data_IF_556663153149
#
_entry.id   IF_556663153149
#
_cell.length_a   1.000
_cell.length_b   1.000
_cell.length_c   1.000
_cell.angle_alpha   90.00
_cell.angle_beta   90.00
_cell.angle_gamma   90.00
#
_symmetry.space_group_name_H-M   'P 1'
#
loop_
_entity.id
_entity.type
_entity.pdbx_description
1 polymer ?
#
# COMPACT_ATOMS: atom_id res chain seq x y z
N UNK A 1 -25.79 67.00 -16.59
CA UNK A 1 -25.45 65.63 -16.57
C UNK A 1 -24.44 64.84 -15.56
N UNK A 2 -25.18 64.12 -14.89
CA UNK A 2 -24.48 64.07 -13.12
C UNK A 2 -22.88 63.39 -13.18
N UNK A 3 -21.93 64.22 -13.02
CA UNK A 3 -20.42 63.77 -12.61
C UNK A 3 -21.25 62.80 -11.23
N UNK A 4 -21.59 62.89 -10.29
CA UNK A 4 -22.21 62.22 -9.37
C UNK A 4 -22.68 60.86 -9.56
N UNK A 5 -23.08 60.32 -10.86
CA UNK A 5 -23.83 59.11 -11.00
C UNK A 5 -22.65 58.15 -11.65
N UNK A 6 -21.04 59.28 -11.49
CA UNK A 6 -20.28 58.21 -12.46
C UNK A 6 -19.08 57.47 -11.11
N UNK A 7 -19.49 58.34 -10.08
CA UNK A 7 -18.55 57.81 -8.82
C UNK A 7 -19.52 56.65 -8.02
N UNK A 8 -20.77 56.70 -8.29
CA UNK A 8 -21.70 55.87 -7.83
C UNK A 8 -20.94 54.41 -8.91
N UNK A 9 -20.84 54.28 -9.83
CA UNK A 9 -20.78 53.49 -10.30
C UNK A 9 -19.50 52.85 -10.66
N UNK A 10 -18.34 53.51 -9.78
CA UNK A 10 -17.03 53.42 -10.02
C UNK A 10 -16.70 52.50 -8.41
N UNK A 11 -17.81 53.34 -7.31
CA UNK A 11 -17.99 52.20 -5.81
C UNK A 11 -18.41 50.98 -5.83
N UNK A 12 -19.72 50.85 -6.92
CA UNK A 12 -20.30 49.81 -7.22
C UNK A 12 -19.25 48.94 -7.61
N UNK A 13 -18.74 48.91 -8.95
CA UNK A 13 -17.65 48.60 -9.54
C UNK A 13 -16.17 48.14 -8.53
N UNK A 14 -16.49 48.64 -7.67
CA UNK A 14 -15.58 48.08 -6.60
C UNK A 14 -16.35 47.26 -5.58
N UNK A 15 -17.67 47.56 -5.61
CA UNK A 15 -17.85 46.43 -4.50
C UNK A 15 -18.16 44.98 -5.49
N UNK A 16 -17.95 45.48 -6.75
CA UNK A 16 -17.83 43.93 -7.54
C UNK A 16 -15.67 43.43 -7.56
N UNK A 17 -15.11 43.97 -6.65
CA UNK A 17 -14.00 43.80 -6.14
C UNK A 17 -14.87 41.80 -5.69
N UNK A 18 -14.61 40.60 -6.42
CA UNK A 18 -14.68 39.61 -6.10
C UNK A 18 -13.78 39.82 -4.81
N UNK A 19 -14.67 39.45 -4.02
CA UNK A 19 -13.68 38.48 -2.60
C UNK A 19 -13.45 36.96 -3.53
N UNK A 20 -11.82 37.56 -4.01
CA UNK A 20 -11.21 36.19 -3.68
C UNK A 20 -11.11 35.70 -3.13
N UNK A 21 -11.69 34.57 -2.41
CA UNK A 21 -11.43 33.88 -1.27
C UNK A 21 -10.71 33.01 -2.13
N UNK A 22 -9.36 33.40 -1.05
CA UNK A 22 -8.07 32.55 -1.29
C UNK A 22 -8.36 31.02 -0.74
N UNK A 23 -8.80 30.72 -1.52
CA UNK A 23 -8.24 28.69 -1.10
C UNK A 23 -7.54 28.08 -0.39
N UNK A 24 -7.15 27.61 1.33
CA UNK A 24 -6.57 27.35 1.84
C UNK A 24 -6.52 26.00 2.33
N UNK A 25 -6.02 24.99 1.32
CA UNK A 25 -6.76 23.81 1.85
C UNK A 25 -6.41 23.63 3.30
N UNK A 26 -7.19 22.80 4.27
CA UNK A 26 -6.83 21.89 5.78
C UNK A 26 -6.03 21.18 5.53
N UNK A 27 -5.35 20.94 6.75
CA UNK A 27 -4.04 20.04 7.00
C UNK A 27 -4.62 18.51 7.18
N UNK A 28 -4.42 17.31 5.97
CA UNK A 28 -4.67 16.05 5.32
C UNK A 28 -3.58 15.26 5.63
N UNK A 29 -3.92 13.66 5.37
CA UNK A 29 -3.48 12.78 5.46
C UNK A 29 -4.00 11.97 4.14
N UNK A 30 -3.33 11.09 3.84
CA UNK A 30 -3.95 9.68 2.55
C UNK A 30 -4.72 10.37 1.23
N UNK A 31 -4.18 11.95 0.79
CA UNK A 31 -4.28 12.28 -0.55
C UNK A 31 -3.27 11.64 -1.70
N UNK A 32 -4.58 11.80 -2.66
CA UNK A 32 -3.48 11.45 -3.75
C UNK A 32 -3.02 12.84 -4.45
N UNK A 33 -1.56 12.94 -4.95
CA UNK A 33 -1.21 13.71 -5.91
C UNK A 33 -0.87 13.55 -7.17
N UNK A 34 -0.77 14.38 -8.32
CA UNK A 34 -0.69 14.26 -9.39
C UNK A 34 0.33 15.42 -10.29
N UNK A 35 1.23 15.64 -10.82
CA UNK A 35 1.55 16.94 -11.33
C UNK A 35 1.24 16.76 -13.12
N UNK A 36 0.70 17.68 -13.57
CA UNK A 36 0.42 18.09 -14.82
C UNK A 36 0.86 19.03 -15.21
N UNK A 37 1.87 18.71 -15.95
CA UNK A 37 2.15 20.51 -16.51
C UNK A 37 3.31 20.95 -15.23
N UNK A 38 2.78 22.23 -15.00
CA UNK A 38 3.08 23.24 -14.30
C UNK A 38 2.16 23.28 -13.09
N UNK A 39 0.63 22.02 -13.00
CA UNK A 39 -0.10 22.14 -12.04
C UNK A 39 0.68 20.82 -11.45
N UNK A 40 0.69 21.56 -9.81
CA UNK A 40 0.67 20.11 -9.00
C UNK A 40 -1.03 20.09 -8.11
N UNK A 41 -1.57 18.90 -8.93
CA UNK A 41 -2.87 18.68 -8.32
C UNK A 41 -3.00 17.95 -7.01
N UNK A 42 -4.34 17.57 -6.28
CA UNK A 42 -4.11 17.22 -5.40
C UNK A 42 -6.14 16.48 -4.71
N UNK A 43 -5.99 15.43 -4.77
CA UNK A 43 -7.37 14.50 -4.79
C UNK A 43 -7.59 14.00 -3.78
N UNK A 44 -8.70 14.98 -2.94
CA UNK A 44 -9.20 13.73 -1.55
C UNK A 44 -8.95 13.91 -0.43
N UNK A 45 -7.87 12.68 0.28
CA UNK A 45 -7.24 12.92 1.15
C UNK A 45 -8.43 12.93 2.52
N UNK A 46 -7.96 12.70 3.93
CA UNK A 46 -8.91 12.47 5.12
C UNK A 46 -8.30 14.21 5.37
N UNK A 47 -9.30 15.09 6.30
CA UNK A 47 -9.10 15.71 7.02
C UNK A 47 -10.03 15.70 8.39
N UNK A 48 -9.46 16.06 9.14
CA UNK A 48 -9.94 15.24 10.78
C UNK A 48 -10.48 13.84 10.68
N UNK A 49 -11.66 13.31 11.10
CA UNK A 49 -12.38 12.67 10.98
C UNK A 49 -12.93 11.87 9.60
N UNK A 50 -12.85 12.39 8.23
CA UNK A 50 -13.67 12.15 7.08
C UNK A 50 -12.94 12.46 5.80
N UNK A 51 -13.17 11.46 5.00
CA UNK A 51 -12.24 11.72 3.39
C UNK A 51 -12.86 13.17 2.89
N UNK A 52 -12.53 13.64 2.03
CA UNK A 52 -13.11 14.69 0.95
C UNK A 52 -12.70 14.24 0.21
N UNK A 53 -14.27 15.31 -0.67
CA UNK A 53 -13.84 14.86 -2.28
C UNK A 53 -13.75 16.35 -3.21
N UNK A 54 -12.42 16.56 -2.12
CA UNK A 54 -12.11 18.17 -2.83
C UNK A 54 -11.07 17.89 -3.93
N UNK A 55 -10.98 18.56 -4.89
CA UNK A 55 -9.87 18.77 -5.99
C UNK A 55 -8.93 20.51 -5.91
N UNK A 56 -8.07 19.87 -6.12
CA UNK A 56 -7.39 21.44 -5.99
C UNK A 56 -6.07 21.35 -6.44
N UNK A 57 -5.43 22.23 -6.72
CA UNK A 57 -3.97 22.61 -7.09
C UNK A 57 -3.55 23.93 -7.11
N UNK A 58 -1.70 23.30 -6.91
CA UNK A 58 -1.12 24.84 -6.74
C UNK A 58 -0.52 25.08 -8.38
N UNK A 59 -0.09 26.46 -8.68
CA UNK A 59 0.13 26.50 -9.92
C UNK A 59 1.64 27.36 -10.19
N UNK A 60 2.92 25.84 -9.97
CA UNK A 60 4.15 26.19 -10.20
C UNK A 60 4.91 27.00 -11.55
N UNK A 61 4.16 27.36 -12.43
CA UNK A 61 4.20 28.08 -13.19
C UNK A 61 4.94 29.88 -13.01
N UNK A 62 4.66 29.66 -11.56
CA UNK A 62 5.13 31.48 -10.90
C UNK A 62 5.70 30.88 -9.90
N UNK A 63 6.70 32.05 -9.13
CA UNK A 63 7.15 32.06 -7.94
C UNK A 63 6.12 32.41 -7.01
N UNK A 64 6.10 31.93 -6.08
CA UNK A 64 5.08 32.61 -4.85
C UNK A 64 5.72 32.53 -2.96
N UNK A 65 4.92 32.75 -2.58
CA UNK A 65 4.97 32.82 -0.97
C UNK A 65 4.71 32.05 -0.13
N UNK A 66 5.46 31.16 0.61
CA UNK A 66 5.32 30.26 1.11
C UNK A 66 4.41 30.25 2.18
N UNK A 67 3.99 31.38 2.61
CA UNK A 67 3.41 31.61 3.86
C UNK A 67 2.02 31.56 3.28
N UNK A 68 1.86 31.87 1.89
CA UNK A 68 0.26 32.03 1.65
C UNK A 68 -0.17 32.04 -0.10
N UNK A 69 0.78 30.18 -0.19
CA UNK A 69 0.73 29.43 -1.63
C UNK A 69 -0.54 29.84 -2.13
N UNK A 70 -0.78 30.23 -3.62
CA UNK A 70 -1.96 30.25 -4.38
C UNK A 70 -2.24 28.79 -4.53
N UNK A 71 -3.10 28.67 -3.98
CA UNK A 71 -4.30 27.54 -4.20
C UNK A 71 -5.43 27.83 -5.00
N UNK A 72 -5.93 26.82 -5.61
CA UNK A 72 -6.83 27.11 -6.79
C UNK A 72 -7.69 25.65 -6.44
N UNK A 73 -8.93 25.97 -5.92
CA UNK A 73 -9.59 24.82 -5.42
C UNK A 73 -11.35 24.42 -6.85
N UNK A 74 -10.92 23.74 -7.34
CA UNK A 74 -12.20 22.92 -8.11
C UNK A 74 -13.00 22.34 -7.58
N UNK A 75 -12.91 22.44 -6.49
CA UNK A 75 -14.13 21.16 -5.73
C UNK A 75 -15.86 21.46 -6.07
N UNK A 76 -15.67 22.73 -6.37
CA UNK A 76 -17.26 23.32 -6.82
C UNK A 76 -17.57 23.05 -7.96
N UNK A 77 -16.76 22.53 -9.29
CA UNK A 77 -17.60 22.48 -10.27
C UNK A 77 -16.47 20.55 -10.97
N UNK A 78 -15.60 20.41 -10.03
CA UNK A 78 -14.93 19.50 -10.49
C UNK A 78 -14.74 18.31 -9.60
N UNK A 79 -15.35 18.38 -8.32
CA UNK A 79 -14.93 17.39 -7.19
C UNK A 79 -15.21 16.56 -7.09
N UNK A 80 -14.38 15.09 -6.68
CA UNK A 80 -14.45 13.89 -6.99
C UNK A 80 -16.35 13.71 -6.78
N UNK A 81 -16.68 12.64 -7.42
CA UNK A 81 -17.94 11.76 -7.33
C UNK A 81 -18.70 11.44 -5.38
N UNK A 82 -17.32 11.31 -5.12
CA UNK A 82 -17.53 10.44 -3.41
C UNK A 82 -16.30 11.26 -2.87
N UNK A 83 -16.24 11.40 -1.64
CA UNK A 83 -15.13 11.45 -0.35
C UNK A 83 -13.78 10.14 -0.47
N UNK A 84 -12.79 10.58 -0.95
CA UNK A 84 -11.45 9.58 -1.36
C UNK A 84 -10.58 9.46 -0.36
N UNK A 85 -9.87 8.45 -0.04
CA UNK A 85 -8.75 8.40 0.50
C UNK A 85 -8.16 7.72 0.62
N UNK A 86 -6.38 7.28 0.85
CA UNK A 86 -5.42 6.14 0.57
C UNK A 86 -5.68 5.64 -0.96
N UNK A 87 -5.92 6.01 -1.74
CA UNK A 87 -5.76 5.72 -3.16
C UNK A 87 -4.51 5.84 -3.65
N UNK A 88 -4.25 5.94 -5.32
CA UNK A 88 -3.70 6.19 -5.53
C UNK A 88 -4.29 7.26 -7.21
N UNK A 89 -3.48 8.18 -7.36
CA UNK A 89 -3.74 8.90 -8.53
C UNK A 89 -2.50 8.72 -9.37
N UNK A 90 -2.63 8.62 -10.86
CA UNK A 90 -1.75 9.04 -11.82
C UNK A 90 -2.29 9.53 -13.03
N UNK A 91 -0.76 10.18 -13.21
CA UNK A 91 -1.84 10.96 -14.86
C UNK A 91 -1.17 9.99 -16.30
N UNK A 92 -2.41 9.76 -17.01
CA UNK A 92 -1.60 9.72 -18.36
C UNK A 92 -1.87 10.88 -19.13
N UNK A 93 -0.75 11.42 -19.70
CA UNK A 93 -0.63 12.55 -20.27
C UNK A 93 -0.61 12.98 -21.81
N UNK A 94 -0.69 11.98 -22.19
CA UNK A 94 -0.95 11.76 -23.75
C UNK A 94 -2.48 11.85 -23.66
N UNK A 95 -3.25 11.66 -22.86
CA UNK A 95 -4.72 11.42 -22.68
C UNK A 95 -5.20 12.48 -21.94
N UNK A 96 -4.32 13.85 -21.29
CA UNK A 96 -4.77 14.56 -20.08
C UNK A 96 -5.74 13.99 -19.44
N UNK A 97 -5.64 13.13 -18.78
CA UNK A 97 -6.64 12.32 -17.88
C UNK A 97 -5.90 11.75 -16.60
N UNK A 98 -6.44 12.18 -15.50
CA UNK A 98 -6.10 11.58 -14.37
C UNK A 98 -7.12 10.55 -14.07
N UNK A 99 -5.95 9.19 -13.36
CA UNK A 99 -7.14 8.11 -12.93
C UNK A 99 -6.66 7.80 -11.71
N UNK A 100 -7.72 7.98 -10.86
CA UNK A 100 -7.64 7.52 -9.22
C UNK A 100 -8.22 6.26 -9.32
N UNK A 101 -7.10 5.56 -8.75
CA UNK A 101 -7.60 4.26 -8.37
C UNK A 101 -7.44 3.34 -6.77
N UNK A 102 -8.82 3.19 -6.47
CA UNK A 102 -8.75 1.76 -5.18
C UNK A 102 -8.88 3.26 -3.94
N UNK A 103 -8.84 2.69 -2.76
CA UNK A 103 -8.68 3.58 -1.07
C UNK A 103 -10.16 3.31 -0.73
N UNK A 104 -10.61 4.38 0.11
CA UNK A 104 -11.66 4.15 0.92
C UNK A 104 -12.78 5.21 0.09
N UNK A 105 -13.91 5.05 -0.33
CA UNK A 105 -15.06 5.40 -1.12
C UNK A 105 -16.13 5.69 -0.14
N UNK A 106 -16.63 7.21 0.01
CA UNK A 106 -17.53 7.86 1.18
C UNK A 106 -18.25 8.50 0.55
N UNK A 107 -20.10 8.34 0.93
CA UNK A 107 -20.65 9.11 0.52
C UNK A 107 -21.02 10.48 1.70
N UNK A 108 -22.23 11.39 1.27
CA UNK A 108 -21.79 12.64 2.26
C UNK A 108 -22.23 12.07 3.81
N UNK A 109 -23.19 10.92 3.91
CA UNK A 109 -23.37 10.00 4.88
C UNK A 109 -22.33 9.33 5.52
N UNK A 110 -20.91 9.52 5.24
CA UNK A 110 -20.21 8.45 5.64
C UNK A 110 -20.09 7.01 5.23
N UNK A 111 -20.94 6.65 4.28
CA UNK A 111 -21.16 5.33 4.53
C UNK A 111 -20.43 4.84 2.47
N UNK A 112 -20.13 3.22 2.64
CA UNK A 112 -19.39 3.09 1.72
C UNK A 112 -20.17 3.67 0.04
N UNK A 113 -19.46 4.14 -0.25
CA UNK A 113 -19.80 4.62 -1.88
C UNK A 113 -19.13 3.79 -2.80
N UNK A 114 -18.60 3.00 -2.96
CA UNK A 114 -17.80 1.79 -3.71
C UNK A 114 -18.62 1.48 -5.01
N UNK A 115 -18.31 1.83 -6.06
CA UNK A 115 -18.78 1.66 -7.54
C UNK A 115 -18.15 0.70 -8.65
N UNK A 116 -16.59 1.77 -8.67
CA UNK A 116 -15.50 1.10 -9.44
C UNK A 116 -14.25 1.55 -8.66
N UNK A 117 -13.09 0.29 -9.02
CA UNK A 117 -11.94 0.56 -8.54
C UNK A 117 -10.69 1.46 -9.24
N UNK A 118 -12.15 2.06 -10.80
CA UNK A 118 -10.94 3.19 -11.23
C UNK A 118 -12.02 4.27 -11.85
N UNK A 119 -11.80 5.68 -11.64
CA UNK A 119 -12.78 6.43 -11.65
C UNK A 119 -10.98 7.58 -12.92
N UNK A 120 -11.66 8.25 -14.04
CA UNK A 120 -11.11 9.01 -14.61
C UNK A 120 -11.45 10.12 -14.41
N UNK A 121 -10.15 11.91 -14.41
CA UNK A 121 -11.00 12.72 -14.40
C UNK A 121 -10.34 13.06 -15.64
N UNK A 122 -10.93 13.64 -16.82
CA UNK A 122 -10.63 14.34 -18.28
C UNK A 122 -10.58 15.77 -17.78
N UNK A 123 -8.88 16.41 -18.18
CA UNK A 123 -8.38 17.75 -17.40
C UNK A 123 -9.05 18.69 -18.71
N UNK A 124 -9.34 18.34 -19.60
CA UNK A 124 -9.78 19.28 -20.83
C UNK A 124 -11.29 19.63 -20.78
N UNK A 125 -12.33 18.84 -19.69
CA UNK A 125 -13.65 18.56 -19.56
C UNK A 125 -14.06 18.86 -18.28
N UNK A 126 -12.96 18.49 -17.54
CA UNK A 126 -13.03 18.75 -16.05
C UNK A 126 -14.32 18.12 -15.39
N UNK A 127 -14.47 16.38 -16.17
CA UNK A 127 -15.33 15.85 -15.66
C UNK A 127 -14.76 14.22 -15.05
N UNK A 128 -15.38 13.57 -13.92
CA UNK A 128 -15.32 12.31 -13.91
C UNK A 128 -15.69 11.74 -14.44
N UNK A 129 -15.32 10.20 -14.90
CA UNK A 129 -16.26 9.04 -15.47
C UNK A 129 -15.76 7.70 -14.83
N UNK A 130 -16.53 6.78 -14.63
CA UNK A 130 -16.45 5.65 -14.44
C UNK A 130 -15.56 4.49 -15.69
N UNK A 131 -14.46 4.57 -16.23
CA UNK A 131 -14.59 3.92 -17.56
C UNK A 131 -14.78 2.61 -17.51
N UNK A 132 -15.36 2.00 -18.48
CA UNK A 132 -15.71 0.47 -18.98
C UNK A 132 -14.37 -0.06 -19.15
N UNK A 133 -13.64 -0.60 -18.38
CA UNK A 133 -12.69 -1.75 -18.60
C UNK A 133 -12.72 -3.17 -18.40
N UNK A 134 -12.37 -3.76 -19.86
CA UNK A 134 -12.30 -5.15 -19.90
C UNK A 134 -11.51 -6.12 -19.05
N UNK A 135 -11.70 -7.36 -18.72
CA UNK A 135 -10.72 -8.31 -18.16
C UNK A 135 -11.61 -8.19 -16.92
N UNK A 136 -10.98 -9.15 -15.92
CA UNK A 136 -11.49 -9.46 -14.42
C UNK A 136 -10.97 -8.05 -13.40
N UNK A 137 -11.59 -7.36 -12.59
CA UNK A 137 -11.29 -5.80 -11.93
C UNK A 137 -10.70 -6.72 -10.80
N UNK A 138 -9.70 -5.71 -10.47
CA UNK A 138 -9.01 -6.34 -9.24
C UNK A 138 -9.48 -6.27 -7.89
N UNK A 139 -9.69 -7.21 -6.56
CA UNK A 139 -10.19 -6.58 -5.47
C UNK A 139 -9.93 -5.40 -5.46
N UNK A 140 -10.97 -4.44 -4.72
CA UNK A 140 -10.85 -3.10 -3.85
C UNK A 140 -9.70 -3.38 -3.42
N UNK A 141 -9.09 -2.48 -3.06
CA UNK A 141 -7.35 -2.30 -2.09
C UNK A 141 -7.33 -0.61 -1.91
N UNK A 142 -6.62 -0.62 -0.99
CA UNK A 142 -6.07 0.53 -0.04
C UNK A 142 -4.67 0.34 0.49
N UNK A 143 -4.17 1.80 0.42
CA UNK A 143 -2.69 1.90 1.32
C UNK A 143 -1.87 1.78 0.20
N UNK A 144 -1.68 1.83 -1.08
CA UNK A 144 -0.97 1.46 -2.44
C UNK A 144 -0.43 2.80 -3.01
N UNK A 145 0.62 2.61 -3.99
CA UNK A 145 1.06 3.35 -5.24
C UNK A 145 1.28 2.98 -5.86
N UNK A 146 0.99 3.73 -7.05
CA UNK A 146 0.90 3.03 -8.32
C UNK A 146 2.22 3.86 -9.40
N UNK A 147 2.25 3.21 -9.94
CA UNK A 147 3.44 4.07 -11.41
C UNK A 147 2.61 3.93 -12.67
N UNK A 148 3.20 4.62 -13.64
CA UNK A 148 2.71 4.89 -15.08
C UNK A 148 3.72 4.66 -15.57
N UNK A 149 3.43 4.66 -16.83
CA UNK A 149 4.87 4.06 -17.68
C UNK A 149 4.49 5.46 -19.10
N UNK A 150 5.46 5.78 -20.02
CA UNK A 150 4.83 6.10 -21.14
C UNK A 150 4.07 5.62 -22.36
N UNK A 151 3.53 4.20 -21.89
CA UNK A 151 2.72 3.36 -23.23
C UNK A 151 1.31 3.71 -22.82
N UNK A 152 0.89 4.15 -21.25
CA UNK A 152 -0.32 4.74 -20.74
C UNK A 152 -0.52 3.35 -19.71
N UNK A 153 0.30 2.31 -19.32
CA UNK A 153 -0.02 1.30 -18.13
C UNK A 153 -0.04 1.80 -16.78
N UNK A 154 -0.20 1.60 -15.81
CA UNK A 154 -0.58 1.90 -14.98
C UNK A 154 -0.17 0.28 -14.12
N UNK A 155 0.68 0.62 -13.68
CA UNK A 155 1.26 -0.80 -12.48
C UNK A 155 0.90 -0.35 -11.21
N UNK A 156 0.26 -0.98 -10.10
CA UNK A 156 0.14 -0.91 -8.41
C UNK A 156 0.01 -2.42 -8.29
N UNK A 157 1.03 -2.36 -7.26
CA UNK A 157 1.54 -3.86 -6.39
C UNK A 157 1.04 -3.93 -5.15
N UNK A 158 0.34 -5.21 -4.78
CA UNK A 158 -0.03 -5.13 -3.60
C UNK A 158 -1.27 -4.05 -2.67
N UNK A 159 -0.60 -3.96 -1.78
CA UNK A 159 -1.92 -2.75 -0.65
C UNK A 159 -2.55 -3.59 -0.17
N UNK A 160 -3.75 -3.55 0.74
CA UNK A 160 -4.59 -4.28 1.57
C UNK A 160 -5.83 -3.95 0.98
N UNK A 161 -6.70 -4.78 2.22
CA UNK A 161 -8.27 -4.75 2.25
C UNK A 161 -8.73 -4.95 3.23
N UNK A 162 -9.43 -4.68 4.44
CA UNK A 162 -9.94 -4.84 5.67
C UNK A 162 -11.67 -4.08 5.74
N UNK A 163 -12.29 -4.20 6.89
CA UNK A 163 -13.83 -3.74 7.20
C UNK A 163 -14.08 -2.36 6.57
N UNK A 164 -12.76 -1.40 6.45
CA UNK A 164 -13.38 0.18 6.07
C UNK A 164 -13.39 0.21 4.86
N UNK A 165 -13.21 -1.00 3.50
CA UNK A 165 -13.37 -1.48 2.57
C UNK A 165 -14.54 -2.14 2.23
N UNK A 166 -15.19 -2.55 3.15
CA UNK A 166 -16.17 -4.08 2.71
C UNK A 166 -15.82 -5.02 3.21
N UNK A 167 -14.22 -5.70 3.44
CA UNK A 167 -13.84 -6.38 3.79
C UNK A 167 -13.87 -7.24 5.14
N UNK A 168 -14.40 -8.87 5.17
CA UNK A 168 -14.79 -8.78 6.71
C UNK A 168 -13.40 -9.44 7.08
N UNK A 169 -11.93 -9.74 6.59
CA UNK A 169 -10.61 -10.21 7.05
C UNK A 169 -10.17 -8.47 6.53
N UNK A 170 -8.92 -8.54 7.09
CA UNK A 170 -7.75 -7.61 6.91
C UNK A 170 -6.57 -8.95 5.68
N UNK A 171 -6.72 -8.73 4.75
CA UNK A 171 -5.93 -9.18 3.62
C UNK A 171 -5.10 -8.32 2.90
N UNK A 172 -3.83 -8.42 3.07
CA UNK A 172 -2.82 -8.05 1.84
C UNK A 172 -2.22 -8.92 0.91
N UNK A 173 -2.19 -8.11 -0.36
CA UNK A 173 -2.14 -8.67 -1.10
C UNK A 173 -0.38 -8.24 -2.16
N UNK A 174 -0.18 -9.63 -2.79
CA UNK A 174 0.79 -9.55 -3.42
C UNK A 174 0.84 -9.57 -4.63
N UNK A 175 -0.30 -9.63 -5.10
CA UNK A 175 -0.31 -9.31 -6.42
C UNK A 175 0.01 -8.11 -7.04
N UNK A 176 0.56 -7.91 -8.72
CA UNK A 176 0.80 -6.84 -9.38
C UNK A 176 -0.61 -6.81 -10.36
N UNK A 177 -1.17 -5.67 -10.13
CA UNK A 177 -2.65 -5.01 -11.05
C UNK A 177 -1.73 -4.30 -11.91
N UNK A 178 -2.36 -4.28 -13.57
CA UNK A 178 -2.02 -3.80 -14.58
C UNK A 178 -3.14 -3.15 -15.26
N UNK A 179 -3.48 -1.67 -15.21
CA UNK A 179 -4.36 -1.20 -15.78
C UNK A 179 -3.79 -0.53 -17.03
N UNK A 180 -4.13 -1.47 -18.01
CA UNK A 180 -4.13 -0.56 -19.62
C UNK A 180 -4.93 0.56 -20.09
N UNK A 181 -4.36 1.74 -19.60
CA UNK A 181 -5.79 3.18 -19.59
C UNK A 181 -5.97 3.35 -21.36
N UNK A 182 -5.57 2.86 -22.79
CA UNK A 182 -5.27 2.72 -24.06
C UNK A 182 -6.33 1.72 -24.40
N UNK A 183 -6.08 0.48 -24.06
CA UNK A 183 -7.20 -0.32 -24.35
C UNK A 183 -8.18 -0.53 -23.38
N UNK A 184 -8.04 0.01 -21.95
CA UNK A 184 -9.18 -0.28 -21.11
C UNK A 184 -9.00 -1.45 -20.32
N UNK A 185 -7.77 -2.02 -19.76
CA UNK A 185 -8.25 -3.57 -19.91
C UNK A 185 -6.83 -4.13 -18.32
N UNK A 186 -7.67 -4.62 -17.85
CA UNK A 186 -7.13 -5.40 -16.70
C UNK A 186 -6.20 -6.78 -16.71
N UNK A 187 -5.06 -6.46 -16.33
CA UNK A 187 -3.81 -7.94 -15.99
C UNK A 187 -3.53 -7.92 -14.57
N UNK A 188 -4.11 -9.12 -13.96
CA UNK A 188 -3.39 -9.02 -12.83
C UNK A 188 -2.34 -10.70 -12.80
N UNK A 189 -1.20 -10.05 -12.48
CA UNK A 189 -0.20 -11.15 -12.21
C UNK A 189 -0.24 -11.49 -11.22
N UNK A 190 0.48 -12.41 -10.87
CA UNK A 190 0.39 -13.24 -9.29
C UNK A 190 1.73 -14.19 -9.02
N UNK A 191 2.85 -13.93 -9.86
CA UNK A 191 3.82 -14.89 -10.08
C UNK A 191 5.37 -14.22 -9.48
N UNK A 192 5.71 -15.02 -8.74
CA UNK A 192 7.37 -14.63 -8.16
C UNK A 192 7.34 -13.29 -7.51
N UNK A 193 6.26 -12.96 -6.92
CA UNK A 193 6.13 -11.43 -6.30
C UNK A 193 6.46 -11.49 -4.84
N UNK A 194 7.23 -10.25 -4.35
CA UNK A 194 7.70 -10.25 -3.14
C UNK A 194 6.61 -10.36 -2.06
N UNK A 195 7.23 -10.17 -0.79
CA UNK A 195 6.02 -10.19 0.22
C UNK A 195 5.24 -9.26 0.19
N UNK A 196 3.66 -9.74 0.62
CA UNK A 196 3.07 -8.77 0.53
C UNK A 196 2.99 -7.26 1.23
N UNK A 197 2.61 -6.49 0.34
CA UNK A 197 3.54 -4.87 1.17
C UNK A 197 2.44 -3.80 0.64
N UNK A 198 2.39 -2.92 1.76
CA UNK A 198 1.42 -1.55 1.71
C UNK A 198 2.01 -0.38 2.32
N UNK A 199 1.53 0.50 1.95
CA UNK A 199 2.48 2.06 2.67
C UNK A 199 3.68 2.45 1.69
N UNK A 200 3.67 1.52 0.99
CA UNK A 200 5.27 2.16 0.60
C UNK A 200 5.33 3.25 -0.48
N UNK A 201 6.46 3.84 -1.14
CA UNK A 201 6.37 4.46 -2.05
C UNK A 201 7.09 3.78 -3.32
N UNK A 202 6.33 4.05 -4.41
CA UNK A 202 6.84 3.39 -5.97
C UNK A 202 7.24 4.50 -6.39
N UNK A 203 8.67 3.86 -7.57
CA UNK A 203 8.91 5.45 -8.51
C UNK A 203 9.65 4.07 -10.05
N UNK A 204 8.79 4.71 -10.77
CA UNK A 204 9.31 4.13 -12.20
C UNK A 204 10.44 4.80 -12.65
N UNK A 205 11.52 3.53 -12.96
CA UNK A 205 12.82 4.44 -13.56
C UNK A 205 13.36 4.54 -15.00
N UNK A 206 13.86 5.47 -15.69
CA UNK A 206 13.75 5.15 -16.88
C UNK A 206 14.08 4.11 -17.95
N UNK A 207 14.88 2.92 -17.13
CA UNK A 207 14.75 1.76 -17.74
C UNK A 207 13.88 0.51 -17.32
N UNK A 208 12.77 1.02 -17.26
CA UNK A 208 11.16 0.52 -17.12
C UNK A 208 11.21 -0.50 -15.47
N UNK A 209 12.53 -0.39 -14.42
CA UNK A 209 12.28 -0.98 -13.17
C UNK A 209 11.71 0.17 -12.69
N UNK A 210 10.40 -0.26 -11.36
CA UNK A 210 9.88 0.22 -10.58
C UNK A 210 10.14 -0.33 -9.33
N UNK A 211 10.79 0.58 -8.24
CA UNK A 211 11.35 0.51 -7.32
C UNK A 211 10.26 0.82 -6.46
N UNK A 212 10.39 0.06 -5.18
CA UNK A 212 9.35 -0.12 -4.04
C UNK A 212 10.17 0.21 -2.71
N UNK A 213 9.87 1.38 -2.24
CA UNK A 213 10.83 1.88 -1.18
C UNK A 213 9.93 2.25 0.82
N UNK A 214 10.37 1.21 1.43
CA UNK A 214 9.21 1.51 2.86
C UNK A 214 8.23 0.29 2.68
N UNK A 215 7.32 0.89 3.51
CA UNK A 215 5.82 -0.17 3.68
C UNK A 215 5.93 -1.06 4.85
N UNK A 216 4.75 -1.65 4.87
CA UNK A 216 4.83 -2.60 5.83
C UNK A 216 4.53 -4.14 5.30
N UNK A 217 5.10 -5.39 5.89
CA UNK A 217 4.63 -6.54 5.64
C UNK A 217 3.87 -7.32 6.58
N UNK A 218 2.74 -8.20 5.81
CA UNK A 218 1.80 -8.66 6.81
C UNK A 218 2.93 -9.25 8.33
N UNK A 219 2.21 -9.38 9.30
CA UNK A 219 2.54 -10.33 10.69
C UNK A 219 2.49 -11.39 10.39
N UNK A 220 2.22 -11.96 9.62
CA UNK A 220 2.25 -13.49 9.00
C UNK A 220 3.65 -13.89 8.45
N UNK A 221 3.77 -12.97 7.24
CA UNK A 221 5.04 -12.77 6.36
C UNK A 221 6.34 -12.84 7.54
N UNK A 222 6.21 -11.26 8.16
CA UNK A 222 7.21 -11.08 9.23
C UNK A 222 7.79 -12.40 9.96
N UNK A 223 6.85 -12.98 10.33
CA UNK A 223 6.69 -14.35 11.42
C UNK A 223 7.82 -15.25 9.95
N UNK A 224 7.15 -15.63 8.73
CA UNK A 224 7.77 -16.19 7.95
C UNK A 224 9.13 -16.34 7.32
N UNK A 225 9.59 -14.78 7.37
CA UNK A 225 10.83 -13.99 6.39
C UNK A 225 11.80 -14.60 8.33
N UNK A 226 11.46 -14.17 9.58
CA UNK A 226 12.11 -14.52 10.13
C UNK A 226 12.74 -15.93 10.42
N UNK A 227 11.40 -16.94 9.92
CA UNK A 227 12.04 -18.34 10.13
C UNK A 227 12.66 -19.00 8.90
N UNK A 228 12.56 -17.81 7.81
CA UNK A 228 13.57 -18.27 6.08
C UNK A 228 14.77 -17.91 7.05
N UNK A 229 15.14 -16.74 7.47
CA UNK A 229 16.08 -16.19 7.86
C UNK A 229 16.84 -16.90 8.97
N UNK A 230 16.29 -17.40 9.67
CA UNK A 230 17.04 -18.44 10.86
C UNK A 230 17.14 -19.94 10.01
N UNK A 231 16.39 -20.26 9.19
CA UNK A 231 16.44 -21.46 8.63
C UNK A 231 17.96 -20.63 7.72
N UNK A 232 17.95 -20.37 7.04
CA UNK A 232 19.28 -19.67 6.62
C UNK A 232 20.64 -19.37 7.09
N UNK A 233 20.53 -19.02 8.55
CA UNK A 233 22.09 -18.99 9.42
C UNK A 233 22.45 -20.18 10.01
N UNK A 234 21.60 -21.31 9.88
CA UNK A 234 22.17 -22.58 10.36
C UNK A 234 22.92 -23.30 9.28
N UNK A 235 24.27 -22.85 8.95
CA UNK A 235 25.14 -23.68 8.24
C UNK A 235 26.21 -23.72 8.89
N UNK A 236 26.69 -25.00 8.90
CA UNK A 236 27.69 -25.96 9.47
C UNK A 236 28.75 -24.95 10.92
N UNK A 237 27.88 -25.86 12.11
CA UNK A 237 28.87 -25.78 13.04
C UNK A 237 29.30 -27.17 13.28
N UNK A 238 31.12 -27.39 13.22
CA UNK A 238 31.83 -28.26 13.00
C UNK A 238 31.85 -29.76 14.13
N UNK A 239 31.81 -30.56 13.70
CA UNK A 239 31.42 -31.86 14.53
C UNK A 239 32.56 -31.68 16.01
N UNK A 240 32.06 -32.26 17.14
CA UNK A 240 32.20 -33.20 18.09
C UNK A 240 31.47 -34.13 18.24
N UNK A 241 31.25 -35.40 18.94
CA UNK A 241 30.47 -35.95 19.30
C UNK A 241 30.33 -36.57 20.86
N UNK A 242 29.07 -35.94 21.48
CA UNK A 242 27.76 -36.99 22.58
C UNK A 242 26.84 -36.16 23.13
N UNK A 243 26.73 -35.22 22.39
CA UNK A 243 25.39 -34.19 22.65
C UNK A 243 24.35 -34.30 21.68
N UNK A 244 23.77 -35.06 21.46
CA UNK A 244 22.65 -35.66 20.09
C UNK A 244 21.04 -35.10 20.88
N UNK A 245 21.20 -34.17 21.85
CA UNK A 245 20.20 -33.30 22.27
C UNK A 245 20.20 -32.60 22.72
N UNK A 246 21.39 -32.30 23.81
CA UNK A 246 21.56 -30.69 24.04
C UNK A 246 21.55 -29.77 23.01
N UNK A 247 22.12 -29.80 22.21
CA UNK A 247 22.49 -28.54 20.81
C UNK A 247 21.00 -28.20 20.26
N UNK A 248 20.01 -29.07 20.22
CA UNK A 248 18.76 -28.96 19.54
C UNK A 248 18.36 -28.43 20.36
N UNK A 249 17.95 -28.70 21.93
CA UNK A 249 17.34 -27.92 23.21
C UNK A 249 17.96 -26.84 23.70
N UNK A 250 18.98 -26.37 23.46
CA UNK A 250 19.70 -25.04 23.78
C UNK A 250 19.42 -24.07 22.11
N UNK A 251 19.30 -24.98 21.27
CA UNK A 251 18.72 -23.98 20.04
C UNK A 251 17.29 -24.01 20.16
N UNK A 252 16.49 -24.44 20.53
CA UNK A 252 14.92 -24.74 20.76
C UNK A 252 15.05 -23.33 21.73
N UNK A 253 16.12 -23.42 23.11
CA UNK A 253 15.66 -22.67 24.40
C UNK A 253 16.04 -21.21 24.04
N UNK A 254 17.21 -20.81 22.85
CA UNK A 254 17.30 -19.65 22.24
C UNK A 254 16.57 -18.95 21.71
N UNK A 255 16.08 -19.76 20.78
CA UNK A 255 14.95 -19.41 19.53
C UNK A 255 13.29 -19.27 20.84
N UNK A 256 13.35 -20.09 21.78
CA UNK A 256 12.07 -19.42 22.83
C UNK A 256 12.29 -18.06 23.50
N UNK A 257 13.51 -18.00 23.89
CA UNK A 257 14.11 -16.59 24.62
C UNK A 257 13.87 -15.31 23.68
N UNK A 258 14.58 -15.71 22.51
CA UNK A 258 14.30 -14.58 21.65
C UNK A 258 12.83 -14.21 20.59
N UNK A 259 11.85 -15.33 20.69
CA UNK A 259 10.68 -14.91 20.45
C UNK A 259 9.64 -14.39 22.06
N UNK A 260 10.43 -14.77 22.82
CA UNK A 260 9.49 -14.10 24.51
C UNK A 260 9.96 -12.58 24.33
N UNK A 261 11.62 -12.59 24.02
CA UNK A 261 11.23 -10.91 24.45
C UNK A 261 10.77 -10.22 23.40
N UNK A 262 10.41 -10.64 22.46
CA UNK A 262 9.89 -10.04 21.04
C UNK A 262 8.18 -9.69 21.37
N UNK A 263 7.92 -10.40 22.85
CA UNK A 263 6.51 -10.34 23.30
C UNK A 263 5.46 -11.17 22.19
N UNK A 264 6.29 -12.03 21.88
CA UNK A 264 5.23 -12.97 21.23
C UNK A 264 5.11 -14.40 21.56
N UNK A 265 3.82 -14.77 21.84
CA UNK A 265 2.93 -15.55 21.80
C UNK A 265 3.76 -16.90 21.34
N UNK A 266 3.90 -18.09 22.02
CA UNK A 266 4.71 -19.59 21.66
C UNK A 266 3.80 -20.25 21.42
N UNK A 267 3.57 -20.78 20.68
CA UNK A 267 2.20 -22.14 20.61
C UNK A 267 3.12 -23.81 20.50
N UNK A 268 2.43 -24.54 20.96
CA UNK A 268 2.82 -26.23 21.14
C UNK A 268 3.06 -26.00 19.24
N UNK A 269 2.32 -25.77 18.90
CA UNK A 269 2.21 -26.54 17.52
C UNK A 269 3.64 -25.71 16.63
N UNK A 270 4.20 -25.15 16.79
CA UNK A 270 5.04 -24.12 16.84
C UNK A 270 6.37 -24.78 17.21
N UNK A 271 6.59 -24.90 18.55
CA UNK A 271 7.82 -25.70 19.09
C UNK A 271 8.05 -26.89 18.42
N UNK A 272 6.71 -27.48 18.29
CA UNK A 272 6.61 -29.28 17.74
C UNK A 272 7.40 -29.21 15.86
N UNK A 273 6.82 -28.16 15.65
CA UNK A 273 7.44 -27.76 14.31
C UNK A 273 9.02 -27.71 13.86
N UNK A 274 9.46 -27.04 14.81
CA UNK A 274 10.46 -25.94 14.92
C UNK A 274 11.46 -27.45 15.04
N UNK A 275 11.32 -28.16 16.25
CA UNK A 275 12.25 -29.22 17.03
C UNK A 275 12.48 -29.84 15.76
N UNK A 276 10.90 -30.71 15.22
CA UNK A 276 10.98 -31.68 14.14
C UNK A 276 12.04 -31.42 12.90
N UNK A 277 12.04 -29.73 12.17
CA UNK A 277 13.55 -29.26 11.56
C UNK A 277 14.71 -29.65 11.99
N UNK A 278 15.04 -29.42 13.46
CA UNK A 278 16.24 -29.53 13.84
C UNK A 278 16.78 -30.81 13.43
N UNK A 279 15.87 -32.00 14.05
CA UNK A 279 16.44 -33.17 14.15
C UNK A 279 16.39 -33.66 12.66
N UNK A 280 15.58 -33.24 11.65
CA UNK A 280 15.83 -33.51 9.98
C UNK A 280 16.70 -32.78 9.82
N UNK A 281 17.45 -31.80 9.76
CA UNK A 281 18.70 -30.99 9.63
C UNK A 281 19.65 -31.89 10.11
N UNK A 282 20.25 -32.36 10.99
CA UNK A 282 20.84 -32.61 12.18
C UNK A 282 20.95 -34.58 11.44
N UNK A 283 20.13 -35.26 11.49
CA UNK A 283 19.93 -36.51 10.23
C UNK A 283 20.30 -36.46 8.93
N UNK A 284 19.99 -35.32 8.05
CA UNK A 284 20.69 -34.85 6.62
C UNK A 284 21.86 -34.95 6.93
N UNK A 285 22.51 -34.63 7.50
CA UNK A 285 24.23 -34.63 7.71
C UNK A 285 24.59 -35.90 8.18
N UNK A 286 24.40 -36.68 8.85
CA UNK A 286 24.37 -38.24 9.29
C UNK A 286 24.41 -39.02 7.64
N UNK A 287 23.64 -38.92 6.78
CA UNK A 287 23.72 -39.44 5.56
C UNK A 287 24.44 -39.06 4.44
N UNK A 288 25.49 -37.94 4.35
CA UNK A 288 25.82 -37.87 3.38
C UNK A 288 27.47 -38.76 4.14
N UNK A 289 27.66 -39.71 5.35
CA UNK A 289 28.78 -40.65 5.53
C UNK A 289 28.06 -41.98 6.03
N UNK A 290 27.81 -42.82 4.75
CA UNK A 290 27.70 -44.23 4.55
C UNK A 290 26.12 -45.01 4.90
N UNK A 291 25.82 -45.64 4.02
CA UNK A 291 25.21 -46.59 3.95
C UNK A 291 24.95 -47.45 5.27
N UNK A 292 24.11 -48.22 5.68
CA UNK A 292 22.98 -49.09 6.21
C UNK A 292 23.07 -48.62 7.89
N UNK A 293 21.55 -48.18 8.11
CA UNK A 293 20.87 -49.48 9.01
C UNK A 293 19.45 -48.57 9.38
N UNK A 294 18.56 -49.28 8.71
CA UNK A 294 16.93 -48.91 9.24
C UNK A 294 16.92 -49.42 10.84
N UNK A 295 15.72 -48.82 11.56
CA UNK A 295 15.38 -49.15 12.66
C UNK A 295 15.99 -48.48 14.06
N UNK A 296 14.92 -47.17 14.44
CA UNK A 296 14.48 -46.95 15.68
C UNK A 296 14.57 -45.43 16.23
N UNK A 297 13.14 -44.85 15.87
CA UNK A 297 13.21 -43.87 16.45
C UNK A 297 11.74 -43.99 18.02
N UNK A 298 12.86 -43.86 19.02
CA UNK A 298 12.60 -43.91 20.08
C UNK A 298 10.73 -43.16 20.79
N UNK A 299 9.77 -43.74 21.74
CA UNK A 299 8.61 -43.13 20.99
C UNK A 299 8.18 -42.00 22.36
N UNK A 300 9.71 -41.75 23.38
CA UNK A 300 9.69 -40.56 24.51
C UNK A 300 9.55 -39.02 24.12
N UNK A 301 9.19 -38.73 23.44
CA UNK A 301 9.46 -37.52 23.13
C UNK A 301 7.68 -36.07 23.34
N UNK A 302 6.88 -36.72 24.08
CA UNK A 302 5.34 -35.87 24.77
C UNK A 302 6.13 -35.99 26.28
N UNK A 303 7.00 -36.66 26.92
CA UNK A 303 6.52 -36.43 28.75
C UNK A 303 7.52 -35.41 28.82
N UNK A 304 8.35 -34.74 27.99
CA UNK A 304 9.21 -33.54 28.49
C UNK A 304 8.89 -32.10 28.11
N UNK A 305 7.72 -31.99 27.14
CA UNK A 305 7.08 -30.90 26.92
C UNK A 305 6.06 -30.50 27.95
N UNK A 306 5.88 -30.91 29.43
CA UNK A 306 5.06 -29.95 29.82
C UNK A 306 5.58 -29.78 31.50
N UNK A 307 6.80 -29.73 31.49
CA UNK A 307 7.59 -28.99 32.66
C UNK A 307 8.05 -27.47 32.16
N UNK A 308 7.63 -27.13 31.31
CA UNK A 308 7.71 -25.09 30.93
C UNK A 308 6.55 -24.44 30.96
N UNK A 309 5.73 -24.64 31.37
CA UNK A 309 4.79 -23.92 31.62
C UNK A 309 4.93 -22.97 32.69
#
# INVERSE_FOLDING_TARGET
MDCKKYNIFIFMLSYLIFRVVSFTPEGRLAHSSVLVGNKLYFLGGRVSKSCTNQVFYLDLSQSFDLTTPPWISLTQNAGIPFKSCWGTALLNDKEQTIYLFGGLMRNDLNQDAFVSNVYSFNLNSLLWNVPTVEGTPPKRRRNMKGVIDNTGKIYIFGGGTNNAIGSEAEIYFNDMVILNTVELSWVINTDNQPNSSHTYTATLLSNGVIVYIGGKISKKEKQEEKLRFAKGKYRCVGAERKEQYSEAEVSLKIWLIEFQKDGIAITPKMVKTHMKEILINQSRYSLQRKTKIRQKLPIHLDDKLLEFQ
#
